data_IF_395136212689
#
_entry.id   IF_395136212689
#
_cell.length_a   1.000
_cell.length_b   1.000
_cell.length_c   1.000
_cell.angle_alpha   90.00
_cell.angle_beta   90.00
_cell.angle_gamma   90.00
#
_symmetry.space_group_name_H-M   'P 1'
#
loop_
_entity.id
_entity.type
_entity.pdbx_description
1 polymer ?
#
# COMPACT_ATOMS: atom_id res chain seq x y z
N UNK A 1 4.60 8.53 -4.11
CA UNK A 1 4.32 9.43 -3.10
C UNK A 1 3.42 7.75 -1.85
N UNK A 2 3.26 8.18 -0.37
CA UNK A 2 3.13 6.82 0.31
C UNK A 2 1.91 6.26 0.32
N UNK A 3 1.95 5.14 1.03
CA UNK A 3 0.50 4.46 1.07
C UNK A 3 0.32 5.44 2.30
N UNK A 4 -1.03 5.42 2.49
CA UNK A 4 -2.00 6.32 4.05
C UNK A 4 -1.99 5.59 4.83
N UNK A 5 -2.72 4.45 4.58
CA UNK A 5 -3.37 3.35 5.36
C UNK A 5 -2.16 2.48 6.57
N UNK A 6 -2.48 3.09 7.98
CA UNK A 6 -2.09 2.54 9.01
C UNK A 6 -2.29 1.06 9.22
N UNK A 7 -1.37 0.40 9.89
CA UNK A 7 -1.71 -0.85 10.18
C UNK A 7 -1.67 -1.74 8.41
N UNK A 8 -1.23 -1.49 7.81
CA UNK A 8 -1.00 -2.17 6.26
C UNK A 8 0.45 -3.40 6.98
N UNK A 9 -0.18 -4.56 6.41
CA UNK A 9 0.93 -5.40 6.67
C UNK A 9 1.85 -6.38 5.63
N UNK A 10 3.20 -5.86 5.51
CA UNK A 10 3.98 -6.42 4.36
C UNK A 10 4.42 -7.99 4.67
N UNK A 11 4.10 -9.03 3.75
CA UNK A 11 4.81 -10.37 4.40
C UNK A 11 6.27 -10.56 4.40
N UNK A 12 6.89 -10.57 4.70
CA UNK A 12 8.41 -11.01 4.93
C UNK A 12 8.80 -12.38 5.49
N UNK A 13 10.04 -12.68 5.54
CA UNK A 13 10.52 -14.38 5.22
C UNK A 13 10.24 -14.43 7.48
N UNK A 14 9.76 -13.66 8.05
CA UNK A 14 9.49 -13.88 9.60
C UNK A 14 7.87 -14.01 9.41
N UNK A 15 7.09 -13.67 8.58
CA UNK A 15 5.95 -14.01 8.73
C UNK A 15 5.53 -11.51 8.19
N UNK A 16 3.78 -11.48 8.55
CA UNK A 16 3.42 -10.47 8.36
C UNK A 16 4.01 -9.06 9.15
N UNK A 17 4.12 -8.51 9.19
CA UNK A 17 4.81 -7.55 9.56
C UNK A 17 4.59 -6.22 9.68
N UNK A 18 3.75 -4.89 10.02
CA UNK A 18 3.42 -3.92 9.86
C UNK A 18 4.52 -3.20 9.34
N UNK A 19 3.79 -2.30 7.96
CA UNK A 19 4.40 -1.70 7.24
C UNK A 19 5.69 -0.48 8.06
N UNK A 20 4.67 0.54 8.99
CA UNK A 20 4.97 1.24 9.74
C UNK A 20 6.74 0.98 10.74
N UNK A 21 6.49 -0.70 10.80
CA UNK A 21 7.82 -0.61 11.82
C UNK A 21 9.21 -1.74 11.20
N UNK A 22 8.52 -1.43 9.74
CA UNK A 22 10.04 -1.79 8.75
C UNK A 22 11.17 -0.51 8.84
N UNK A 23 12.17 -0.89 8.12
CA UNK A 23 13.48 -0.59 7.87
C UNK A 23 14.12 -0.61 6.88
N UNK A 24 14.53 -0.10 6.47
CA UNK A 24 16.02 0.41 4.85
C UNK A 24 16.69 -0.90 5.68
N UNK A 25 16.85 -2.10 4.54
CA UNK A 25 17.78 -3.54 5.00
C UNK A 25 17.28 -4.05 5.07
N UNK A 26 15.79 -3.91 5.89
CA UNK A 26 14.67 -5.44 6.12
C UNK A 26 14.33 -6.01 4.58
N UNK A 27 14.23 -7.56 4.69
CA UNK A 27 13.89 -8.39 4.05
C UNK A 27 12.52 -8.48 3.93
N UNK A 28 11.67 -8.47 2.57
CA UNK A 28 10.42 -8.49 2.28
C UNK A 28 10.30 -9.42 1.37
N UNK A 29 9.20 -10.31 1.18
CA UNK A 29 8.77 -11.05 0.45
C UNK A 29 8.28 -10.47 -1.02
N UNK A 30 8.65 -11.01 -2.27
CA UNK A 30 8.32 -10.36 -3.50
C UNK A 30 7.37 -11.38 -4.36
N UNK A 31 6.83 -11.18 -4.95
CA UNK A 31 5.45 -12.02 -5.85
C UNK A 31 6.37 -12.75 -6.95
N UNK A 32 7.21 -11.81 -7.66
CA UNK A 32 8.24 -12.67 -8.84
C UNK A 32 9.69 -13.00 -8.39
N UNK A 33 10.20 -11.88 -7.47
CA UNK A 33 11.46 -11.90 -7.35
C UNK A 33 11.91 -12.57 -6.45
N UNK A 34 11.22 -13.42 -5.32
CA UNK A 34 11.57 -13.62 -4.19
C UNK A 34 11.94 -12.52 -2.53
N UNK A 35 12.78 -13.24 -1.63
CA UNK A 35 12.97 -11.66 -1.07
C UNK A 35 13.49 -11.14 -0.82
N UNK A 36 13.25 -9.91 -1.25
CA UNK A 36 14.25 -8.70 -1.81
C UNK A 36 14.30 -7.56 -0.25
N UNK A 37 15.27 -6.65 -0.44
CA UNK A 37 15.81 -5.69 0.37
C UNK A 37 15.51 -4.11 0.55
N UNK A 38 14.53 -3.88 1.36
CA UNK A 38 14.29 -2.43 1.34
C UNK A 38 15.39 -1.23 1.37
N UNK A 39 15.56 -1.05 -0.30
CA UNK A 39 16.60 0.23 -0.05
C UNK A 39 16.61 1.77 0.37
N UNK A 40 14.91 2.28 0.59
CA UNK A 40 14.60 3.32 0.70
C UNK A 40 13.34 2.86 1.31
N UNK A 41 12.47 4.01 2.30
CA UNK A 41 11.34 4.33 2.85
C UNK A 41 11.29 5.79 2.78
N UNK A 42 9.96 5.91 2.35
CA UNK A 42 10.12 7.97 2.34
C UNK A 42 8.77 7.97 3.72
N UNK A 43 8.55 8.87 3.89
CA UNK A 43 7.24 9.51 4.94
C UNK A 43 7.05 10.71 4.19
N UNK A 44 5.69 11.23 4.42
CA UNK A 44 5.24 12.23 4.01
C UNK A 44 3.70 12.86 4.82
N UNK A 45 3.94 13.96 5.72
CA UNK A 45 3.34 14.79 6.61
C UNK A 45 2.26 15.65 5.38
N UNK A 46 0.70 14.91 5.34
CA UNK A 46 -0.11 15.74 4.87
C UNK A 46 -1.42 16.41 5.65
N UNK A 47 -1.27 17.74 5.41
CA UNK A 47 -2.48 17.90 6.12
C UNK A 47 -3.32 18.74 5.07
N UNK A 48 -4.29 19.09 5.99
CA UNK A 48 -5.62 19.44 5.22
C UNK A 48 -6.01 20.57 4.13
N UNK A 49 -5.28 21.51 5.03
CA UNK A 49 -5.03 22.18 3.62
C UNK A 49 -4.03 22.35 2.46
N UNK A 50 -2.90 21.17 2.91
CA UNK A 50 -1.90 20.61 1.47
C UNK A 50 -3.13 19.80 0.88
N UNK A 51 -3.78 19.18 1.03
CA UNK A 51 -4.85 18.34 0.39
C UNK A 51 -6.08 19.71 -0.64
N UNK A 52 -6.50 20.52 0.53
CA UNK A 52 -7.43 21.55 -0.46
C UNK A 52 -6.67 22.37 -1.42
N UNK A 53 -5.25 22.39 -0.90
CA UNK A 53 -4.33 23.75 -1.94
C UNK A 53 -3.87 22.50 -3.15
N UNK A 54 -3.69 21.43 -3.16
CA UNK A 54 -3.15 20.32 -3.86
C UNK A 54 -4.23 19.26 -4.44
N UNK A 55 -5.93 19.67 -4.50
CA UNK A 55 -6.70 18.59 -4.72
C UNK A 55 -6.49 17.55 -5.76
N UNK A 56 -5.28 17.99 -6.13
CA UNK A 56 -4.91 16.02 -7.18
C UNK A 56 -4.28 15.21 -6.25
N UNK A 57 -3.64 15.38 -4.99
CA UNK A 57 -3.21 15.00 -4.07
C UNK A 57 -4.22 14.09 -2.76
N UNK A 58 -5.19 14.75 -3.34
CA UNK A 58 -6.58 14.01 -2.43
C UNK A 58 -6.68 12.38 -2.65
N UNK A 59 -6.40 12.09 -1.17
CA UNK A 59 -6.25 10.29 -1.25
C UNK A 59 -7.39 9.64 -1.79
N UNK A 60 -7.36 8.45 -2.39
CA UNK A 60 -8.21 7.62 -2.95
C UNK A 60 -8.51 6.59 -1.77
N UNK A 61 -9.72 6.24 -1.83
CA UNK A 61 -10.21 4.72 -1.10
C UNK A 61 -10.83 3.69 -1.44
N UNK A 62 -9.99 2.92 -1.53
CA UNK A 62 -10.22 1.46 -1.94
C UNK A 62 -11.33 0.86 -1.02
N UNK A 63 -12.40 0.38 -1.17
CA UNK A 63 -12.90 -0.18 0.10
C UNK A 63 -12.81 -1.78 -0.31
N UNK A 64 -12.98 -2.05 0.92
CA UNK A 64 -12.66 -4.07 1.00
C UNK A 64 -13.78 -4.65 0.21
N UNK A 65 -13.11 -5.75 -0.80
CA UNK A 65 -13.71 -6.44 -1.38
C UNK A 65 -13.80 -5.54 -2.92
N UNK A 66 -13.69 -4.50 -3.53
CA UNK A 66 -13.23 -3.70 -4.35
C UNK A 66 -12.50 -4.17 -5.99
N UNK A 67 -12.13 -5.32 -5.48
CA UNK A 67 -11.23 -5.72 -6.85
C UNK A 67 -11.48 -7.18 -7.10
N UNK A 68 -12.24 -7.34 -6.58
CA UNK A 68 -12.60 -9.04 -6.75
C UNK A 68 -13.66 -9.92 -5.84
N UNK A 69 -14.66 -8.82 -5.25
CA UNK A 69 -15.72 -8.94 -4.27
C UNK A 69 -14.70 -9.95 -2.88
N UNK A 70 -13.32 -10.14 -2.86
CA UNK A 70 -13.18 -10.21 -1.31
C UNK A 70 -11.80 -9.44 -1.51
N UNK A 71 -11.22 -8.86 -2.56
CA UNK A 71 -9.84 -8.13 -2.16
C UNK A 71 -10.14 -7.05 -2.34
N UNK A 72 -9.29 -5.56 -1.83
CA UNK A 72 -8.35 -6.05 -0.71
C UNK A 72 -9.04 -6.67 0.56
N UNK A 73 -8.49 -7.25 1.49
CA UNK A 73 -9.33 -7.63 2.45
C UNK A 73 -9.86 -6.89 3.50
N UNK A 74 -8.81 -5.88 4.09
CA UNK A 74 -9.39 -4.55 4.38
C UNK A 74 -9.04 -3.44 3.81
N UNK A 75 -10.13 -2.21 3.72
CA UNK A 75 -10.11 -1.05 3.19
C UNK A 75 -8.73 -0.78 3.32
N UNK A 76 -8.50 0.32 2.23
CA UNK A 76 -7.13 0.95 1.85
C UNK A 76 -6.90 2.86 1.63
N UNK A 77 -6.11 2.96 2.24
CA UNK A 77 -6.24 4.77 1.89
C UNK A 77 -5.09 5.12 1.36
N UNK A 78 -4.47 5.59 -0.19
CA UNK A 78 -3.29 5.15 -0.97
C UNK A 78 -3.85 6.68 -1.72
N UNK A 79 -2.39 7.22 -1.48
CA UNK A 79 -1.97 8.38 -2.90
C UNK A 79 -3.07 8.14 -4.51
N UNK A 80 -3.21 8.63 -5.22
CA UNK A 80 -3.67 8.74 -6.32
C UNK A 80 -2.45 7.95 -7.98
N UNK A 81 -1.86 8.54 -7.72
CA UNK A 81 -0.88 8.08 -8.28
C UNK A 81 0.24 6.48 -8.03
N UNK A 82 -0.50 5.81 -6.87
CA UNK A 82 -0.15 4.87 -6.18
C UNK A 82 -0.40 3.30 -7.41
N UNK A 83 0.38 2.69 -7.82
CA UNK A 83 -0.20 1.73 -9.08
C UNK A 83 -0.82 0.76 -7.95
N UNK A 84 -2.15 -0.20 -8.36
CA UNK A 84 -2.36 -1.71 -7.98
C UNK A 84 -2.29 -2.77 -8.67
N UNK A 85 -1.72 -3.54 -8.47
CA UNK A 85 -1.94 -4.86 -9.27
C UNK A 85 -3.36 -5.77 -8.40
N UNK A 86 -4.38 -5.94 -9.29
CA UNK A 86 -4.97 -6.19 -9.23
C UNK A 86 -5.26 -7.91 -9.93
N UNK A 87 -5.90 -8.51 -9.26
CA UNK A 87 -6.24 -10.00 -10.27
C UNK A 87 -7.22 -9.79 -11.29
N UNK A 88 -6.68 -10.98 -12.23
CA UNK A 88 -7.58 -10.79 -13.33
C UNK A 88 -8.53 -11.34 -12.91
N UNK A 89 -9.64 -10.92 -13.89
CA UNK A 89 -11.39 -10.66 -13.89
C UNK A 89 -11.04 -12.46 -14.14
N UNK A 90 -11.96 -13.08 -13.17
CA UNK A 90 -12.48 -14.48 -13.56
C UNK A 90 -13.73 -14.71 -13.88
N UNK A 91 -14.08 -13.66 -14.26
CA UNK A 91 -15.60 -13.97 -15.36
C UNK A 91 -15.45 -15.27 -16.11
N UNK A 92 -16.08 -16.11 -15.70
CA UNK A 92 -16.27 -17.13 -16.45
C UNK A 92 -18.03 -17.09 -16.04
#
# INVERSE_FOLDING_TARGET
>A
MPVLTTGLVIATEEGEVPAETLRVGDRVLTRDNGVQRIRWIGSSALTDDMLKAHGRLTPVSVRQGALDGWLPEAALIMSPNQRILAPRDRSL
#
